data_IF_294293068943
#
_entry.id   IF_294293068943
#
_cell.length_a   1.000
_cell.length_b   1.000
_cell.length_c   1.000
_cell.angle_alpha   90.00
_cell.angle_beta   90.00
_cell.angle_gamma   90.00
#
_symmetry.space_group_name_H-M   'P 1'
#
loop_
_entity.id
_entity.type
_entity.pdbx_description
1 polymer ?
#
# COMPACT_ATOMS: atom_id res chain seq x y z
N UNK A 1 -30.84 2.51 55.16
CA UNK A 1 -29.31 2.46 55.38
C UNK A 1 -28.78 2.73 53.71
N UNK A 2 -27.16 3.20 53.97
CA UNK A 2 -26.49 3.83 52.90
C UNK A 2 -25.38 2.62 52.92
N UNK A 3 -25.22 2.44 51.48
CA UNK A 3 -24.14 1.72 51.29
C UNK A 3 -22.46 1.79 51.42
N UNK A 4 -21.44 1.33 51.80
CA UNK A 4 -20.52 2.03 52.28
C UNK A 4 -19.52 2.23 50.76
N UNK A 5 -18.88 2.71 50.77
CA UNK A 5 -17.75 3.21 49.67
C UNK A 5 -17.29 1.44 49.01
N UNK A 6 -16.88 0.78 49.39
CA UNK A 6 -16.18 -0.16 49.49
C UNK A 6 -17.31 -1.51 48.59
N UNK A 7 -18.33 -1.38 49.31
CA UNK A 7 -19.58 -2.15 48.80
C UNK A 7 -20.55 -1.63 47.72
N UNK A 8 -19.99 -0.03 47.43
CA UNK A 8 -20.56 0.58 45.93
C UNK A 8 -19.66 -0.06 44.80
N UNK A 9 -18.02 -0.16 45.30
CA UNK A 9 -17.17 -0.33 44.30
C UNK A 9 -17.25 -1.82 43.58
N UNK A 10 -17.66 -2.90 44.80
CA UNK A 10 -17.64 -4.28 44.16
C UNK A 10 -18.70 -4.59 43.94
N UNK A 11 -20.05 -4.02 44.02
CA UNK A 11 -21.31 -3.85 43.18
C UNK A 11 -21.29 -3.22 41.74
N UNK A 12 -20.68 -2.08 41.39
CA UNK A 12 -20.07 -1.48 40.46
C UNK A 12 -19.41 -2.61 39.59
N UNK A 13 -18.20 -3.41 39.71
CA UNK A 13 -17.39 -4.27 39.48
C UNK A 13 -18.46 -5.81 39.07
N UNK A 14 -19.08 -5.79 40.15
CA UNK A 14 -20.08 -7.27 39.54
C UNK A 14 -20.91 -6.98 38.53
N UNK A 15 -22.00 -5.63 38.61
CA UNK A 15 -22.56 -5.17 37.49
C UNK A 15 -22.08 -5.09 36.10
N UNK A 16 -20.55 -4.84 36.18
CA UNK A 16 -20.03 -4.42 34.59
C UNK A 16 -19.81 -5.76 33.88
N UNK A 17 -19.42 -6.96 35.27
CA UNK A 17 -19.09 -8.43 34.89
C UNK A 17 -20.19 -8.79 34.72
N UNK A 18 -21.42 -9.10 34.29
CA UNK A 18 -22.75 -8.96 34.40
C UNK A 18 -23.12 -8.46 32.81
N UNK A 19 -22.78 -7.42 32.89
CA UNK A 19 -23.24 -6.86 31.65
C UNK A 19 -22.39 -7.30 30.74
N UNK A 20 -20.62 -7.31 30.45
CA UNK A 20 -19.94 -7.74 29.62
C UNK A 20 -20.40 -9.13 29.26
N UNK A 21 -21.07 -10.12 30.16
CA UNK A 21 -21.49 -11.52 29.60
C UNK A 21 -22.45 -11.44 28.95
N UNK A 22 -23.68 -10.48 29.09
CA UNK A 22 -24.78 -10.40 28.57
C UNK A 22 -24.40 -9.86 26.94
N UNK A 23 -23.63 -8.90 26.91
CA UNK A 23 -22.98 -8.12 25.69
C UNK A 23 -22.45 -9.37 24.69
N UNK A 24 -21.75 -10.27 25.40
CA UNK A 24 -20.87 -11.32 24.70
C UNK A 24 -22.01 -12.33 24.14
N UNK A 25 -22.77 -12.20 24.54
CA UNK A 25 -24.02 -13.06 24.24
C UNK A 25 -25.48 -12.50 23.41
N UNK A 26 -25.14 -11.32 23.04
CA UNK A 26 -25.84 -10.43 21.70
C UNK A 26 -25.81 -10.72 20.84
N UNK A 27 -27.07 -11.12 19.96
CA UNK A 27 -27.11 -11.54 18.65
C UNK A 27 -27.02 -10.35 18.09
N UNK A 28 -27.16 -8.89 18.29
CA UNK A 28 -27.25 -8.10 17.66
C UNK A 28 -25.80 -7.66 17.39
N UNK A 29 -24.80 -7.28 18.19
CA UNK A 29 -23.57 -7.45 18.46
C UNK A 29 -22.98 -8.36 17.84
N UNK A 30 -22.97 -9.60 17.66
CA UNK A 30 -22.12 -11.01 16.69
C UNK A 30 -23.25 -10.14 15.12
N UNK A 31 -23.67 -9.81 14.86
CA UNK A 31 -24.10 -9.46 13.74
C UNK A 31 -23.57 -8.00 12.97
N UNK A 32 -23.52 -7.14 14.28
CA UNK A 32 -22.22 -6.01 13.98
C UNK A 32 -20.98 -6.05 13.55
N UNK A 33 -20.14 -7.29 14.45
CA UNK A 33 -19.15 -7.57 14.59
C UNK A 33 -18.65 -8.30 13.20
N UNK A 34 -19.50 -8.96 12.77
CA UNK A 34 -19.16 -9.77 11.12
C UNK A 34 -19.55 -8.73 10.30
N UNK A 35 -20.13 -7.70 9.83
CA UNK A 35 -20.32 -6.52 9.59
C UNK A 35 -19.21 -6.04 9.34
N UNK A 36 -18.74 -5.73 10.68
CA UNK A 36 -17.35 -4.65 10.77
C UNK A 36 -16.28 -5.59 10.50
N UNK A 37 -16.52 -7.16 10.60
CA UNK A 37 -14.79 -7.60 9.83
C UNK A 37 -14.93 -7.69 8.38
N UNK A 38 -16.28 -7.71 8.00
CA UNK A 38 -16.30 -8.25 6.08
C UNK A 38 -15.94 -6.36 5.80
N UNK A 39 -16.13 -5.22 6.38
CA UNK A 39 -15.68 -3.92 5.49
C UNK A 39 -14.63 -3.90 5.47
N UNK A 40 -13.87 -4.64 7.03
CA UNK A 40 -12.54 -3.96 7.11
C UNK A 40 -11.61 -4.77 6.05
N UNK A 41 -11.77 -6.58 5.89
CA UNK A 41 -11.83 -7.06 4.89
C UNK A 41 -11.32 -6.44 4.10
N UNK A 42 -12.78 -5.85 3.26
CA UNK A 42 -12.69 -5.74 2.08
C UNK A 42 -11.83 -4.26 1.70
N UNK A 43 -12.05 -3.51 3.13
CA UNK A 43 -11.07 -2.07 2.53
C UNK A 43 -9.18 -2.76 2.36
N UNK A 44 -9.11 -3.68 2.93
CA UNK A 44 -7.74 -3.85 3.31
C UNK A 44 -7.42 -4.52 2.06
N UNK A 45 -7.99 -5.34 1.38
CA UNK A 45 -8.17 -6.26 -0.11
C UNK A 45 -8.26 -4.99 -1.01
N UNK A 46 -9.13 -3.90 -0.79
CA UNK A 46 -9.11 -3.00 -1.89
C UNK A 46 -7.30 -2.06 -1.79
N UNK A 47 -6.93 -1.61 -0.60
CA UNK A 47 -5.85 -0.99 -0.43
C UNK A 47 -4.23 -2.13 -1.14
N UNK A 48 -4.41 -3.34 -0.66
CA UNK A 48 -3.56 -4.30 -1.49
C UNK A 48 -3.27 -4.32 -2.96
N UNK A 49 -4.86 -3.93 -3.53
CA UNK A 49 -5.09 -4.11 -5.21
C UNK A 49 -4.89 -2.61 -5.45
N UNK A 50 -4.51 -1.36 -4.83
CA UNK A 50 -4.34 -0.21 -4.97
C UNK A 50 -2.77 0.02 -4.67
N UNK A 51 -2.08 -0.02 -4.07
CA UNK A 51 -0.62 -0.81 -3.72
C UNK A 51 0.02 -1.14 -4.66
N UNK A 52 -0.33 -2.44 -5.05
CA UNK A 52 -0.29 -3.66 -6.59
C UNK A 52 -0.39 -2.63 -8.07
N UNK A 53 -1.36 -2.03 -7.72
CA UNK A 53 -1.43 -1.22 -9.32
C UNK A 53 -0.55 -0.15 -9.33
N UNK A 54 -0.17 0.94 -7.98
CA UNK A 54 0.44 1.99 -7.91
C UNK A 54 2.04 1.29 -8.29
N UNK A 55 2.33 -0.08 -7.53
CA UNK A 55 3.68 -0.12 -7.43
C UNK A 55 3.92 -1.00 -8.96
N UNK A 56 3.29 -1.37 -9.94
CA UNK A 56 3.45 -1.66 -11.25
C UNK A 56 3.35 -0.53 -12.29
N UNK A 57 2.55 0.42 -12.02
CA UNK A 57 2.80 1.97 -12.64
C UNK A 57 4.30 2.26 -12.69
N UNK A 58 4.55 2.79 -11.19
CA UNK A 58 6.06 3.11 -10.93
C UNK A 58 6.84 2.17 -11.57
N UNK A 59 7.10 0.84 -11.82
CA UNK A 59 7.92 -0.27 -12.24
C UNK A 59 7.63 0.31 -13.97
N UNK A 60 6.53 0.47 -14.23
CA UNK A 60 6.09 0.26 -15.87
C UNK A 60 7.18 1.87 -16.27
N UNK A 61 6.84 2.99 -15.13
CA UNK A 61 7.62 4.46 -15.52
C UNK A 61 9.08 4.14 -15.39
N UNK A 62 9.87 3.47 -14.78
CA UNK A 62 11.10 3.40 -14.80
C UNK A 62 11.80 2.80 -15.73
N UNK A 63 11.03 1.77 -16.37
CA UNK A 63 11.46 1.03 -17.63
C UNK A 63 10.93 1.84 -18.81
N UNK A 64 10.06 3.06 -18.86
CA UNK A 64 10.13 3.55 -19.93
C UNK A 64 10.75 4.72 -20.10
N UNK A 65 11.90 5.43 -18.84
CA UNK A 65 12.20 6.41 -19.04
C UNK A 65 14.22 5.57 -18.95
N UNK A 66 14.53 4.40 -18.51
CA UNK A 66 15.64 4.05 -18.74
C UNK A 66 15.47 3.16 -19.34
N UNK A 67 14.76 2.18 -20.18
CA UNK A 67 14.35 1.15 -20.89
C UNK A 67 14.95 0.09 -20.32
N UNK A 68 14.56 -1.54 -20.67
CA UNK A 68 14.63 -2.70 -19.75
C UNK A 68 15.80 -2.72 -19.47
N UNK A 69 16.98 -3.24 -20.89
CA UNK A 69 18.51 -2.90 -20.40
C UNK A 69 19.42 -2.28 -18.92
N UNK A 70 18.69 -1.26 -19.68
CA UNK A 70 19.35 0.28 -17.97
C UNK A 70 18.16 -0.17 -16.37
N UNK A 71 17.05 -0.67 -16.62
CA UNK A 71 16.15 -1.35 -15.91
C UNK A 71 16.72 -2.48 -15.23
N UNK A 72 17.34 -3.49 -16.27
CA UNK A 72 17.95 -4.26 -15.01
C UNK A 72 18.97 -4.20 -14.22
N UNK A 73 20.45 -3.61 -15.29
CA UNK A 73 21.16 -3.30 -14.52
C UNK A 73 21.08 -2.46 -13.09
N UNK A 74 20.13 -1.61 -13.24
CA UNK A 74 19.68 -1.16 -11.66
C UNK A 74 19.62 -1.67 -10.13
N UNK A 75 18.71 -2.90 -10.64
CA UNK A 75 18.03 -4.12 -10.42
C UNK A 75 19.06 -5.27 -9.73
N UNK A 76 19.66 -5.44 -10.87
CA UNK A 76 20.83 -6.53 -10.56
C UNK A 76 21.52 -6.56 -9.25
N UNK A 77 22.08 -5.43 -8.74
CA UNK A 77 22.17 -5.78 -6.92
C UNK A 77 21.35 -6.80 -6.46
N UNK A 78 20.02 -6.33 -6.47
CA UNK A 78 19.44 -7.15 -5.25
C UNK A 78 18.65 -7.89 -5.81
N UNK A 79 18.53 -8.61 -7.35
CA UNK A 79 18.13 -9.62 -7.87
C UNK A 79 18.96 -10.59 -7.65
N UNK A 80 20.77 -9.98 -7.35
CA UNK A 80 21.68 -11.35 -7.46
C UNK A 80 21.51 -11.46 -5.71
N UNK A 81 21.16 -11.13 -4.49
CA UNK A 81 20.61 -11.34 -3.25
C UNK A 81 19.61 -12.40 -3.16
N UNK A 82 19.01 -12.62 -4.48
CA UNK A 82 17.66 -13.37 -4.39
C UNK A 82 17.89 -15.14 -4.98
N UNK A 83 17.46 -15.92 -4.32
CA UNK A 83 17.31 -16.97 -5.27
C UNK A 83 16.55 -16.77 -6.60
N UNK A 84 17.08 -17.37 -7.54
CA UNK A 84 16.84 -17.43 -8.80
C UNK A 84 15.60 -17.92 -8.93
N UNK A 85 14.27 -17.39 -10.02
CA UNK A 85 12.78 -17.79 -9.63
C UNK A 85 12.66 -17.79 -8.36
N UNK A 86 12.83 -17.48 -7.39
CA UNK A 86 11.90 -16.68 -6.21
C UNK A 86 10.77 -15.71 -6.94
N UNK A 87 9.50 -15.69 -6.54
CA UNK A 87 8.54 -14.94 -6.45
C UNK A 87 9.11 -13.43 -6.28
N UNK A 88 9.92 -13.54 -5.50
CA UNK A 88 10.53 -11.86 -5.14
C UNK A 88 11.52 -11.58 -7.11
N UNK A 89 12.71 -12.36 -6.62
CA UNK A 89 13.25 -11.81 -8.43
C UNK A 89 12.51 -11.91 -9.40
N UNK A 90 11.73 -12.74 -9.70
CA UNK A 90 10.05 -12.33 -10.67
C UNK A 90 9.35 -11.36 -10.77
N UNK A 91 9.56 -10.70 -9.19
CA UNK A 91 9.07 -9.46 -8.94
C UNK A 91 9.47 -8.08 -9.35
N UNK A 92 10.96 -8.06 -9.40
CA UNK A 92 11.96 -7.11 -9.60
C UNK A 92 12.35 -6.83 -11.04
N UNK A 93 12.35 -8.17 -11.47
CA UNK A 93 13.11 -8.35 -12.81
C UNK A 93 11.58 -7.88 -13.89
N UNK A 94 11.80 -7.36 -15.46
CA UNK A 94 11.17 -6.73 -16.22
C UNK A 94 10.29 -8.14 -16.49
N UNK A 95 8.76 -7.73 -16.58
CA UNK A 95 8.20 -8.40 -16.99
C UNK A 95 7.20 -8.13 -17.75
N UNK A 96 6.06 -8.82 -18.91
CA UNK A 96 5.78 -8.41 -19.81
C UNK A 96 4.45 -7.23 -19.65
N UNK A 97 3.80 -7.41 -18.29
CA UNK A 97 3.04 -6.38 -18.57
C UNK A 97 3.08 -4.99 -18.12
N UNK A 98 4.46 -4.57 -17.29
CA UNK A 98 5.17 -3.50 -17.16
C UNK A 98 5.93 -3.04 -17.72
N UNK A 99 6.35 -3.99 -18.91
CA UNK A 99 6.87 -3.64 -20.51
C UNK A 99 6.20 -2.92 -21.44
N UNK A 100 4.74 -3.71 -21.70
CA UNK A 100 4.06 -3.30 -22.52
C UNK A 100 3.20 -2.06 -22.36
N UNK A 101 3.47 -1.54 -20.86
CA UNK A 101 2.48 0.01 -20.27
C UNK A 101 4.13 0.70 -20.44
N UNK A 102 5.25 0.17 -20.12
CA UNK A 102 6.57 0.99 -20.62
C UNK A 102 6.19 1.61 -21.69
N UNK A 103 5.86 0.89 -22.90
CA UNK A 103 6.34 1.13 -24.21
C UNK A 103 4.76 2.19 -24.72
N UNK A 104 3.84 1.51 -24.19
CA UNK A 104 2.44 2.22 -24.14
C UNK A 104 2.62 4.18 -24.20
N UNK A 105 3.68 4.16 -22.86
CA UNK A 105 3.87 5.54 -21.70
C UNK A 105 5.19 6.53 -22.49
N UNK A 106 6.05 5.54 -23.61
CA UNK A 106 7.59 5.91 -23.76
C UNK A 106 7.10 7.34 -24.57
N UNK A 107 6.27 7.31 -25.51
CA UNK A 107 6.17 8.54 -26.40
C UNK A 107 5.75 9.88 -25.80
N UNK A 108 4.99 9.62 -24.97
CA UNK A 108 4.58 10.66 -24.29
C UNK A 108 5.64 11.42 -23.62
N UNK A 109 6.44 10.25 -22.77
CA UNK A 109 7.38 10.66 -21.68
C UNK A 109 8.66 11.15 -22.59
N UNK A 110 8.99 10.78 -23.95
CA UNK A 110 10.48 11.26 -24.49
C UNK A 110 10.11 12.60 -25.05
N UNK A 111 8.72 13.00 -25.35
CA UNK A 111 8.53 14.14 -25.98
C UNK A 111 8.46 15.48 -24.77
N UNK A 112 8.14 15.01 -23.65
CA UNK A 112 8.18 15.53 -22.32
C UNK A 112 9.48 16.04 -21.94
N UNK A 113 10.57 14.87 -21.81
CA UNK A 113 12.06 15.07 -21.65
C UNK A 113 12.44 16.10 -22.23
N UNK A 114 12.58 16.17 -23.91
CA UNK A 114 13.32 17.08 -24.96
C UNK A 114 13.14 18.59 -24.33
N UNK A 115 11.45 18.63 -24.14
CA UNK A 115 11.11 19.87 -24.08
C UNK A 115 11.79 20.70 -22.40
N UNK A 116 11.98 19.97 -21.49
CA UNK A 116 12.78 20.08 -20.18
C UNK A 116 14.16 20.44 -20.54
N UNK A 117 15.01 19.71 -21.10
CA UNK A 117 16.31 19.74 -21.82
C UNK A 117 16.59 20.86 -22.39
N UNK A 118 15.76 21.42 -23.40
CA UNK A 118 15.55 22.54 -24.11
C UNK A 118 15.30 23.77 -23.59
N UNK A 119 14.85 24.20 -22.46
CA UNK A 119 15.03 25.09 -21.47
C UNK A 119 16.25 25.95 -21.56
N UNK A 120 16.79 26.96 -22.07
CA UNK A 120 18.02 27.82 -21.89
C UNK A 120 17.85 27.99 -20.46
N UNK A 121 19.72 27.46 -19.50
CA UNK A 121 19.64 28.42 -18.08
C UNK A 121 18.98 29.72 -18.61
N UNK A 122 18.53 30.17 -18.04
CA UNK A 122 18.22 31.75 -17.75
C UNK A 122 20.23 32.68 -17.41
N UNK A 123 20.26 33.42 -18.44
CA UNK A 123 21.68 34.18 -17.85
C UNK A 123 20.96 35.02 -16.76
N UNK A 124 21.26 34.32 -15.40
CA UNK A 124 21.40 35.44 -14.37
C UNK A 124 22.28 36.78 -14.49
N UNK A 125 21.30 37.45 -13.94
CA UNK A 125 21.50 39.06 -13.74
C UNK A 125 22.75 39.57 -13.59
N UNK A 126 24.05 39.96 -14.42
CA UNK A 126 25.49 40.05 -13.58
C UNK A 126 24.59 41.37 -13.99
N UNK A 127 24.70 42.31 -12.95
CA UNK A 127 24.80 43.82 -12.46
C UNK A 127 24.70 43.84 -10.72
#
# INVERSE_FOLDING_TARGET
MTMTPEQRDDFELRRDLIRHKHMKNDPKLHKARRKRRLSVVGAVMGACVTVAVMLLLSKSFLIALHGPRDYTSMMVPEAVMQVPDSPLHVALMPDPISTGIADLMRPILVQTGAVASALPASPALSN
#
